data_IF_792578043247
#
_entry.id   IF_792578043247
#
_cell.length_a   1.000
_cell.length_b   1.000
_cell.length_c   1.000
_cell.angle_alpha   90.00
_cell.angle_beta   90.00
_cell.angle_gamma   90.00
#
_symmetry.space_group_name_H-M   'P 1'
#
loop_
_entity.id
_entity.type
_entity.pdbx_description
1 polymer ?
#
# COMPACT_ATOMS: atom_id res chain seq x y z
N UNK A 1 -19.15 15.41 -27.57
CA UNK A 1 -20.32 15.53 -26.57
C UNK A 1 -19.76 15.40 -25.32
N UNK A 2 -20.38 16.48 -24.37
CA UNK A 2 -19.69 16.18 -23.33
C UNK A 2 -20.19 15.16 -22.08
N UNK A 3 -19.30 14.95 -21.15
CA UNK A 3 -19.64 13.42 -20.50
C UNK A 3 -20.58 13.91 -19.28
N UNK A 4 -21.07 12.88 -18.77
CA UNK A 4 -21.51 13.11 -17.25
C UNK A 4 -20.36 13.75 -16.49
N UNK A 5 -21.17 14.48 -15.43
CA UNK A 5 -19.99 14.88 -14.34
C UNK A 5 -19.96 13.18 -13.89
N UNK A 6 -18.36 13.50 -13.12
CA UNK A 6 -17.79 12.60 -12.51
C UNK A 6 -18.77 12.83 -10.56
N UNK A 7 -19.09 11.69 -10.34
CA UNK A 7 -19.99 12.00 -8.70
C UNK A 7 -19.17 12.05 -7.77
N UNK A 8 -18.31 13.41 -7.77
CA UNK A 8 -17.22 13.46 -6.93
C UNK A 8 -18.13 14.42 -5.60
N UNK A 9 -17.71 13.77 -4.47
CA UNK A 9 -18.30 14.61 -3.37
C UNK A 9 -17.84 16.59 -3.16
N UNK A 10 -18.11 16.76 -2.38
CA UNK A 10 -18.08 18.51 -2.26
C UNK A 10 -16.77 18.05 -1.34
N UNK A 11 -15.80 19.14 -1.51
CA UNK A 11 -14.85 19.23 -0.69
C UNK A 11 -14.73 19.25 0.65
N UNK A 12 -14.12 18.28 1.50
CA UNK A 12 -13.98 18.34 2.73
C UNK A 12 -14.12 19.37 3.93
N UNK A 13 -15.18 19.43 4.67
CA UNK A 13 -15.68 20.75 5.73
C UNK A 13 -14.46 20.89 6.49
N UNK A 14 -14.20 19.51 6.70
CA UNK A 14 -12.71 19.49 7.95
C UNK A 14 -11.34 19.04 7.19
N UNK A 15 -10.38 18.16 8.06
CA UNK A 15 -9.53 17.50 7.43
C UNK A 15 -9.65 16.70 6.29
N UNK A 16 -8.77 16.73 5.00
CA UNK A 16 -8.61 16.00 3.92
C UNK A 16 -8.92 14.63 3.90
N UNK A 17 -9.82 13.88 3.33
CA UNK A 17 -9.80 12.47 3.38
C UNK A 17 -9.07 11.84 1.98
N UNK A 18 -7.91 11.38 2.42
CA UNK A 18 -7.14 10.59 1.18
C UNK A 18 -8.41 10.05 0.51
N UNK A 19 -8.12 9.40 -0.71
CA UNK A 19 -8.61 8.15 -1.42
C UNK A 19 -8.40 8.61 -2.83
N UNK A 20 -9.23 7.27 -3.43
CA UNK A 20 -8.79 6.77 -4.98
C UNK A 20 -9.90 7.09 -5.63
N UNK A 21 -9.91 7.00 -6.84
CA UNK A 21 -11.08 7.39 -8.28
C UNK A 21 -10.48 6.07 -8.96
N UNK A 22 -11.59 5.25 -9.12
CA UNK A 22 -11.47 4.23 -9.89
C UNK A 22 -12.67 4.67 -10.99
N UNK A 23 -11.80 4.76 -12.38
CA UNK A 23 -12.99 4.84 -13.49
C UNK A 23 -12.80 3.97 -14.40
N UNK A 24 -14.03 2.93 -14.94
CA UNK A 24 -13.85 1.57 -15.97
C UNK A 24 -14.37 2.85 -16.82
N UNK A 25 -12.91 3.11 -18.28
CA UNK A 25 -12.99 3.45 -19.13
C UNK A 25 -13.08 2.36 -20.17
N UNK A 26 -12.90 1.25 -20.22
CA UNK A 26 -13.12 -0.15 -20.93
C UNK A 26 -14.72 -0.58 -21.00
N UNK A 27 -14.59 -1.37 -22.10
CA UNK A 27 -15.56 -2.04 -22.64
C UNK A 27 -16.40 -3.69 -21.91
N UNK A 28 -14.96 -4.09 -21.37
CA UNK A 28 -15.41 -5.62 -21.17
C UNK A 28 -15.71 -5.68 -19.58
N UNK A 29 -16.74 -6.31 -19.97
CA UNK A 29 -17.70 -6.59 -18.20
C UNK A 29 -16.48 -7.57 -17.06
N UNK A 30 -16.22 -8.69 -18.12
CA UNK A 30 -15.33 -9.92 -17.26
C UNK A 30 -13.80 -9.12 -16.37
N UNK A 31 -13.46 -8.33 -17.82
CA UNK A 31 -11.97 -7.87 -17.13
C UNK A 31 -12.23 -6.86 -15.91
N UNK A 32 -13.54 -6.21 -15.79
CA UNK A 32 -14.07 -5.15 -14.67
C UNK A 32 -13.85 -5.84 -13.50
N UNK A 33 -14.99 -6.63 -13.66
CA UNK A 33 -15.12 -7.85 -12.39
C UNK A 33 -13.34 -8.47 -12.13
N UNK A 34 -12.93 -9.05 -12.59
CA UNK A 34 -11.84 -9.45 -12.32
C UNK A 34 -10.64 -8.24 -11.44
N UNK A 35 -10.51 -7.08 -12.42
CA UNK A 35 -10.22 -5.69 -11.77
C UNK A 35 -10.90 -6.02 -9.78
N UNK A 36 -11.96 -5.89 -9.78
CA UNK A 36 -12.89 -5.28 -8.89
C UNK A 36 -12.56 -6.74 -7.60
N UNK A 37 -12.42 -7.75 -8.06
CA UNK A 37 -11.98 -9.40 -7.58
C UNK A 37 -10.36 -8.63 -6.69
N UNK A 38 -9.63 -8.24 -7.77
CA UNK A 38 -8.29 -8.28 -6.92
C UNK A 38 -7.78 -6.75 -6.15
N UNK A 39 -8.96 -6.11 -6.31
CA UNK A 39 -8.77 -5.11 -5.31
C UNK A 39 -9.39 -5.45 -3.97
N UNK A 40 -10.82 -6.20 -4.15
CA UNK A 40 -10.76 -7.09 -3.05
C UNK A 40 -11.84 -5.87 -1.61
N UNK A 41 -12.55 -5.93 -0.88
CA UNK A 41 -13.20 -5.29 -0.09
C UNK A 41 -12.78 -4.14 0.73
N UNK A 42 -12.03 -3.37 0.15
CA UNK A 42 -11.77 -2.39 0.35
C UNK A 42 -12.46 -1.23 1.19
N UNK A 43 -11.97 -0.74 3.01
CA UNK A 43 -12.46 0.20 3.54
C UNK A 43 -12.70 1.22 2.66
N UNK A 44 -13.65 2.30 2.87
CA UNK A 44 -14.12 3.39 2.30
C UNK A 44 -14.77 3.28 0.76
N UNK A 45 -15.49 1.78 0.11
CA UNK A 45 -15.83 2.04 -0.90
C UNK A 45 -17.14 2.85 -1.04
N UNK A 46 -17.24 3.82 -2.18
CA UNK A 46 -18.65 4.25 -2.21
C UNK A 46 -19.06 4.09 -3.73
N UNK A 47 -19.88 3.29 -3.88
CA UNK A 47 -20.90 3.24 -5.31
C UNK A 47 -21.48 4.40 -5.63
N UNK A 48 -21.66 5.26 -6.67
CA UNK A 48 -22.47 5.70 -6.82
C UNK A 48 -24.04 5.42 -7.26
N UNK A 49 -25.01 5.92 -6.59
CA UNK A 49 -26.26 5.70 -6.33
C UNK A 49 -26.66 4.66 -4.95
N UNK A 50 -25.69 4.54 -4.11
CA UNK A 50 -25.63 4.12 -2.76
C UNK A 50 -25.24 4.90 -1.52
N UNK A 51 -25.14 6.26 -2.30
CA UNK A 51 -24.53 7.65 -1.42
C UNK A 51 -24.63 7.96 0.01
N UNK A 52 -26.00 7.24 0.17
CA UNK A 52 -26.91 7.76 1.07
C UNK A 52 -26.22 6.79 2.36
N UNK A 53 -25.96 5.49 2.22
CA UNK A 53 -25.58 5.08 2.99
C UNK A 53 -24.19 4.51 3.18
N UNK A 54 -23.41 4.51 1.89
CA UNK A 54 -22.00 4.58 1.85
C UNK A 54 -21.16 5.96 2.30
N UNK A 55 -21.72 7.42 2.81
CA UNK A 55 -21.28 8.58 4.05
C UNK A 55 -21.44 8.19 5.22
N UNK A 56 -22.50 7.84 5.29
CA UNK A 56 -22.70 6.79 6.52
C UNK A 56 -21.46 5.98 7.53
N UNK A 57 -21.20 5.27 6.03
CA UNK A 57 -20.24 3.94 6.25
C UNK A 57 -18.87 4.46 6.58
N UNK A 58 -18.33 5.42 5.46
CA UNK A 58 -17.11 5.86 5.38
C UNK A 58 -17.23 7.26 6.88
N UNK A 59 -17.91 7.49 7.37
CA UNK A 59 -18.08 8.61 8.33
C UNK A 59 -17.68 7.95 10.09
N UNK A 60 -17.95 6.36 9.62
CA UNK A 60 -18.07 5.47 11.24
C UNK A 60 -16.36 4.95 10.96
N UNK A 61 -15.95 4.82 9.93
CA UNK A 61 -14.29 3.60 9.94
C UNK A 61 -13.27 4.79 10.38
N UNK A 62 -12.82 3.87 11.49
CA UNK A 62 -11.37 4.59 12.40
C UNK A 62 -10.52 5.34 11.93
N UNK A 63 -10.68 5.47 10.45
CA UNK A 63 -9.20 5.96 9.68
C UNK A 63 -10.29 6.58 8.55
N UNK A 64 -10.54 7.70 8.42
CA UNK A 64 -11.16 7.77 7.16
C UNK A 64 -10.36 8.15 6.21
N UNK A 65 -11.33 7.03 4.85
CA UNK A 65 -10.81 7.30 3.59
C UNK A 65 -11.92 6.89 2.70
N UNK A 66 -11.47 6.87 1.10
CA UNK A 66 -12.52 7.12 0.10
C UNK A 66 -12.28 6.65 -1.00
N UNK A 67 -12.69 5.89 -1.56
CA UNK A 67 -12.40 5.03 -3.29
C UNK A 67 -14.01 5.04 -3.72
N UNK A 68 -13.84 5.70 -4.51
CA UNK A 68 -14.62 6.29 -5.73
C UNK A 68 -14.76 4.99 -7.18
N UNK A 69 -15.79 4.55 -7.06
CA UNK A 69 -15.89 3.50 -8.28
C UNK A 69 -16.82 4.06 -9.28
N UNK A 70 -16.95 4.44 -10.32
CA UNK A 70 -17.30 5.13 -11.82
C UNK A 70 -17.08 3.53 -12.70
N UNK A 71 -18.70 3.21 -12.79
CA UNK A 71 -19.44 2.45 -13.58
C UNK A 71 -20.33 3.05 -14.44
N UNK A 72 -19.79 4.75 -15.02
CA UNK A 72 -21.13 4.65 -16.22
C UNK A 72 -20.45 5.07 -17.24
N UNK A 73 -21.34 4.13 -17.94
CA UNK A 73 -21.33 4.41 -19.77
C UNK A 73 -20.93 5.45 -20.42
N UNK A 74 -21.32 6.27 -19.48
CA UNK A 74 -20.71 7.85 -20.36
C UNK A 74 -18.83 8.31 -20.01
N UNK A 75 -18.29 7.42 -19.18
CA UNK A 75 -16.97 7.39 -19.28
C UNK A 75 -16.30 6.26 -19.80
N UNK A 76 -17.11 5.72 -20.58
CA UNK A 76 -16.44 4.41 -21.36
C UNK A 76 -15.39 5.40 -22.83
N UNK A 77 -14.09 4.64 -23.10
CA UNK A 77 -13.31 5.68 -23.87
C UNK A 77 -12.93 7.11 -23.26
N UNK A 78 -12.75 7.20 -22.06
CA UNK A 78 -12.19 8.44 -21.80
C UNK A 78 -11.11 8.05 -21.56
N UNK A 79 -10.13 9.22 -22.13
CA UNK A 79 -8.80 9.67 -21.98
C UNK A 79 -8.15 10.46 -20.17
N UNK A 80 -7.22 10.22 -20.12
CA UNK A 80 -6.78 10.51 -18.77
C UNK A 80 -7.08 11.97 -18.50
N UNK A 81 -6.65 13.46 -19.54
CA UNK A 81 -7.05 14.43 -19.54
C UNK A 81 -8.25 14.76 -19.42
N UNK A 82 -9.27 13.80 -20.13
CA UNK A 82 -11.10 14.03 -20.17
C UNK A 82 -11.32 14.17 -18.33
N UNK A 83 -10.86 13.15 -18.11
CA UNK A 83 -11.00 12.91 -16.41
C UNK A 83 -10.26 13.61 -15.46
N UNK A 84 -8.95 14.45 -15.65
CA UNK A 84 -8.88 15.39 -15.19
C UNK A 84 -9.39 16.90 -15.45
N UNK A 85 -10.06 17.28 -16.68
CA UNK A 85 -10.78 17.74 -16.51
C UNK A 85 -11.82 18.24 -15.82
N UNK A 86 -12.54 16.83 -16.01
CA UNK A 86 -13.70 16.59 -15.04
C UNK A 86 -13.19 17.00 -13.58
N UNK A 87 -12.19 16.75 -13.38
CA UNK A 87 -11.51 17.06 -11.59
C UNK A 87 -11.60 18.53 -11.34
N UNK A 88 -11.40 19.00 -11.97
CA UNK A 88 -10.91 20.72 -12.10
C UNK A 88 -12.02 21.79 -11.64
N UNK A 89 -12.82 21.19 -11.14
CA UNK A 89 -14.09 22.18 -10.45
C UNK A 89 -13.66 22.79 -8.84
N UNK A 90 -13.73 23.90 -8.36
CA UNK A 90 -13.35 24.46 -7.11
C UNK A 90 -14.92 23.91 -6.15
N UNK A 91 -14.50 23.83 -4.94
CA UNK A 91 -15.21 23.56 -3.92
C UNK A 91 -15.35 21.55 -3.86
N UNK A 92 -14.56 21.09 -4.98
CA UNK A 92 -14.92 19.58 -5.20
C UNK A 92 -13.35 18.42 -4.11
N UNK A 93 -13.94 17.51 -3.71
CA UNK A 93 -13.20 16.59 -3.49
C UNK A 93 -11.88 16.17 -4.34
N UNK A 94 -10.81 15.90 -4.48
CA UNK A 94 -9.41 15.65 -5.49
C UNK A 94 -9.34 14.47 -4.77
N UNK A 95 -9.01 13.38 -5.64
CA UNK A 95 -8.31 12.25 -5.26
C UNK A 95 -7.39 12.31 -5.09
N UNK A 96 -6.09 11.88 -4.19
CA UNK A 96 -4.32 11.08 -3.78
C UNK A 96 -4.25 10.50 -5.36
N UNK A 97 -5.29 9.26 -5.75
CA UNK A 97 -4.73 8.79 -6.87
C UNK A 97 -5.97 8.39 -7.79
N UNK A 98 -5.65 8.57 -9.18
CA UNK A 98 -6.98 8.38 -9.72
C UNK A 98 -6.64 7.23 -10.74
N UNK A 99 -7.65 5.85 -10.77
CA UNK A 99 -7.34 4.30 -11.70
C UNK A 99 -8.13 4.75 -12.84
N UNK A 100 -7.74 4.14 -13.97
CA UNK A 100 -8.47 4.19 -15.43
C UNK A 100 -8.10 2.55 -15.28
N UNK A 101 -9.11 1.58 -15.67
CA UNK A 101 -9.40 0.19 -16.03
C UNK A 101 -10.00 0.43 -17.95
N UNK A 102 -8.70 0.85 -18.59
CA UNK A 102 -8.66 1.09 -19.75
C UNK A 102 -8.64 -0.40 -20.72
N UNK A 103 -8.66 -0.53 -22.09
CA UNK A 103 -7.96 -1.50 -23.17
C UNK A 103 -6.79 -1.90 -23.13
N UNK A 104 -5.82 -1.30 -22.74
CA UNK A 104 -4.76 -1.77 -21.86
C UNK A 104 -4.78 -3.17 -20.44
N UNK A 105 -6.03 -2.73 -19.76
CA UNK A 105 -6.37 -3.39 -18.84
C UNK A 105 -7.39 -4.50 -19.52
N UNK A 106 -7.60 -4.44 -20.01
CA UNK A 106 -8.72 -5.55 -21.12
C UNK A 106 -7.49 -6.39 -21.83
N UNK A 107 -6.50 -6.06 -22.69
CA UNK A 107 -5.86 -6.88 -23.42
C UNK A 107 -4.28 -7.57 -22.51
N UNK A 108 -4.32 -7.55 -20.97
CA UNK A 108 -3.63 -8.02 -20.68
C UNK A 108 -3.76 -8.73 -19.37
N UNK A 109 -4.66 -9.73 -19.73
CA UNK A 109 -5.78 -10.57 -18.43
C UNK A 109 -4.80 -11.23 -16.80
N UNK A 110 -3.68 -11.25 -17.11
CA UNK A 110 -2.81 -11.66 -16.06
C UNK A 110 -2.46 -10.44 -15.46
N UNK A 111 -1.97 -9.24 -15.57
CA UNK A 111 -1.78 -8.03 -14.83
C UNK A 111 -2.76 -7.48 -14.41
N UNK A 112 -3.62 -7.21 -15.43
CA UNK A 112 -4.95 -6.33 -15.71
C UNK A 112 -4.45 -4.58 -15.14
N UNK A 113 -2.96 -3.95 -15.63
CA UNK A 113 -2.76 -2.76 -15.46
C UNK A 113 -3.88 -1.81 -15.50
N UNK A 114 -3.52 -1.08 -15.13
CA UNK A 114 -4.73 0.39 -14.49
C UNK A 114 -3.68 1.49 -14.85
N UNK A 115 -4.31 2.15 -16.28
CA UNK A 115 -3.54 3.53 -15.90
C UNK A 115 -4.00 4.49 -14.44
N UNK A 116 -2.58 4.95 -14.15
CA UNK A 116 -2.54 5.88 -12.87
C UNK A 116 -2.17 7.42 -13.28
N UNK A 117 -2.45 8.16 -12.07
CA UNK A 117 -2.19 9.58 -12.38
C UNK A 117 -2.02 9.94 -10.55
N UNK A 118 -1.92 11.13 -10.40
CA UNK A 118 -1.72 11.64 -8.56
C UNK A 118 -2.74 13.10 -9.16
N UNK A 119 -3.42 13.25 -8.33
CA UNK A 119 -4.24 14.59 -8.55
C UNK A 119 -4.69 14.69 -9.59
N UNK A 120 -4.23 16.23 -9.85
CA UNK A 120 -4.94 16.46 -11.29
C UNK A 120 -4.05 16.36 -12.40
N UNK A 121 -2.84 16.26 -11.80
CA UNK A 121 -1.49 17.14 -12.75
C UNK A 121 -0.48 16.14 -12.39
N UNK A 122 -0.62 15.31 -11.89
CA UNK A 122 0.26 14.06 -12.02
C UNK A 122 0.52 13.18 -12.88
N UNK A 123 2.20 12.62 -13.57
CA UNK A 123 2.29 12.02 -14.67
C UNK A 123 1.50 10.88 -14.57
N UNK A 124 1.53 9.64 -15.65
CA UNK A 124 0.96 8.97 -16.17
C UNK A 124 1.84 7.90 -15.96
N UNK A 125 1.46 6.28 -15.43
CA UNK A 125 1.76 5.35 -14.91
C UNK A 125 1.09 4.18 -14.42
N UNK A 126 1.87 2.91 -14.52
CA UNK A 126 0.88 1.78 -14.74
C UNK A 126 0.80 1.10 -13.51
N UNK A 127 -0.13 0.86 -12.90
CA UNK A 127 -0.03 -0.06 -11.12
C UNK A 127 -0.87 -1.68 -11.79
N UNK A 128 -0.84 -2.40 -11.47
CA UNK A 128 -1.44 -3.52 -10.85
C UNK A 128 -2.92 -3.03 -9.49
N UNK A 129 -4.05 -4.05 -9.92
CA UNK A 129 -5.19 -4.10 -9.14
C UNK A 129 -4.94 -4.14 -7.44
N UNK A 130 -3.84 -4.81 -7.28
CA UNK A 130 -3.37 -5.62 -5.93
C UNK A 130 -2.14 -4.06 -5.51
N UNK A 131 -1.49 -4.07 -6.25
CA UNK A 131 -0.61 -2.94 -5.84
C UNK A 131 -1.50 -1.51 -5.42
N UNK A 132 -2.48 -0.85 -6.03
CA UNK A 132 -3.39 -0.15 -5.93
C UNK A 132 -4.39 -0.55 -4.79
N UNK A 133 -5.03 -1.50 -4.51
CA UNK A 133 -5.29 -1.77 -3.17
C UNK A 133 -4.67 -1.46 -1.63
N UNK A 134 -3.30 -1.95 -2.15
CA UNK A 134 -2.83 -1.75 -0.71
C UNK A 134 -2.26 -0.59 -0.75
N UNK A 135 -1.51 -0.13 -1.73
CA UNK A 135 -1.93 1.25 -1.79
C UNK A 135 -3.09 2.45 -0.99
N UNK A 136 -4.17 1.82 -1.17
CA UNK A 136 -5.15 2.49 -1.04
C UNK A 136 -5.58 2.30 0.93
N UNK A 137 -4.45 1.32 1.29
CA UNK A 137 -4.69 1.20 2.61
C UNK A 137 -4.11 2.14 3.78
N UNK A 138 -3.40 2.29 2.60
CA UNK A 138 -2.26 3.62 3.63
C UNK A 138 -2.22 5.31 2.42
N UNK A 139 -2.94 4.82 2.06
CA UNK A 139 -2.89 6.52 1.50
C UNK A 139 -3.20 7.39 2.63
N UNK A 140 -3.19 7.49 3.87
CA UNK A 140 -3.36 8.61 5.28
C UNK A 140 -2.14 8.60 5.36
N UNK A 141 -1.01 7.40 4.88
CA UNK A 141 0.36 7.80 5.70
C UNK A 141 0.63 9.19 4.87
N UNK A 142 1.83 9.86 6.11
CA UNK A 142 3.01 10.62 6.00
C UNK A 142 3.96 10.15 4.69
N UNK A 143 3.78 10.70 3.91
CA UNK A 143 4.94 10.93 2.94
C UNK A 143 4.63 10.04 1.55
N UNK A 144 3.52 9.65 1.70
CA UNK A 144 3.25 8.46 0.60
C UNK A 144 3.12 9.02 -0.65
N UNK A 145 3.11 10.56 -0.78
CA UNK A 145 3.31 11.10 -2.39
C UNK A 145 4.33 10.57 -2.93
N UNK A 146 5.84 10.65 -1.82
CA UNK A 146 6.95 10.27 -2.50
C UNK A 146 6.89 9.33 -3.09
N UNK A 147 6.19 8.07 -2.49
CA UNK A 147 6.27 6.58 -3.43
C UNK A 147 5.29 6.49 -4.52
N UNK A 148 4.49 7.48 -4.57
CA UNK A 148 3.76 7.55 -5.75
C UNK A 148 4.99 8.63 -6.90
N UNK A 149 5.41 9.50 -6.36
CA UNK A 149 6.32 9.73 -7.50
C UNK A 149 7.22 8.33 -8.13
N UNK A 150 7.76 7.73 -6.95
CA UNK A 150 8.34 6.72 -7.40
C UNK A 150 8.09 5.53 -8.36
N UNK A 151 6.63 5.49 -8.31
CA UNK A 151 5.85 4.67 -9.47
C UNK A 151 5.45 5.79 -10.97
N UNK A 152 5.83 6.94 -10.79
CA UNK A 152 5.76 7.97 -12.07
C UNK A 152 7.00 7.98 -12.48
N UNK A 153 8.37 7.51 -11.81
CA UNK A 153 9.22 6.69 -12.57
C UNK A 153 10.06 5.52 -13.35
N UNK A 154 9.36 4.85 -12.17
CA UNK A 154 9.99 3.14 -12.26
C UNK A 154 8.79 2.40 -12.99
N UNK A 155 7.31 3.12 -13.55
CA UNK A 155 6.60 2.58 -14.51
C UNK A 155 5.65 3.85 -15.62
N UNK A 156 6.70 4.45 -16.42
CA UNK A 156 5.69 5.29 -16.78
C UNK A 156 4.81 5.36 -17.69
N UNK A 157 3.63 5.76 -18.13
CA UNK A 157 2.76 5.08 -18.75
C UNK A 157 3.36 5.56 -20.46
N UNK A 158 4.12 6.52 -20.68
CA UNK A 158 4.62 6.64 -21.66
C UNK A 158 6.13 6.83 -21.36
N UNK A 159 7.06 6.06 -21.86
CA UNK A 159 8.72 5.58 -21.48
C UNK A 159 9.90 6.94 -22.36
N UNK A 160 8.91 7.20 -23.23
CA UNK A 160 9.56 8.62 -24.30
C UNK A 160 10.21 9.95 -23.59
N UNK A 161 10.44 9.82 -22.33
CA UNK A 161 10.85 10.64 -21.86
C UNK A 161 12.57 11.00 -21.99
N UNK A 162 13.00 11.83 -22.31
CA UNK A 162 14.53 12.51 -22.41
C UNK A 162 15.27 11.58 -22.06
N UNK A 163 15.92 10.57 -22.41
CA UNK A 163 17.58 10.30 -22.12
C UNK A 163 18.11 11.07 -22.86
N UNK A 164 18.52 11.78 -20.87
CA UNK A 164 19.93 12.91 -21.31
C UNK A 164 21.50 12.11 -21.48
N UNK A 165 21.56 12.22 -22.82
CA UNK A 165 22.81 10.83 -23.44
C UNK A 165 23.80 11.39 -22.40
N UNK A 166 24.20 10.84 -21.81
CA UNK A 166 25.85 10.13 -21.57
C UNK A 166 26.00 8.77 -20.57
N UNK A 167 24.97 8.20 -20.06
CA UNK A 167 25.01 6.98 -19.22
C UNK A 167 25.02 5.69 -20.35
N UNK A 168 25.90 4.91 -19.70
CA UNK A 168 26.32 3.86 -20.25
C UNK A 168 25.22 2.60 -19.58
N UNK A 169 24.95 1.88 -21.04
CA UNK A 169 23.75 0.63 -21.20
C UNK A 169 24.08 -0.67 -19.67
N UNK A 170 25.41 -0.36 -18.97
CA UNK A 170 25.45 -0.81 -17.61
C UNK A 170 24.72 -0.08 -16.68
N UNK A 171 24.49 1.73 -16.84
CA UNK A 171 24.18 1.95 -15.69
C UNK A 171 22.66 2.19 -15.84
N UNK A 172 22.39 2.34 -17.11
CA UNK A 172 20.79 2.12 -17.69
C UNK A 172 19.77 0.69 -16.88
N UNK A 173 20.87 -0.54 -16.50
CA UNK A 173 20.10 -1.58 -16.30
C UNK A 173 19.34 -1.15 -14.48
N UNK A 174 20.05 -0.47 -13.97
CA UNK A 174 20.02 -0.35 -12.21
C UNK A 174 19.19 0.77 -12.08
N UNK A 175 18.86 1.65 -13.18
CA UNK A 175 17.75 2.66 -13.03
C UNK A 175 16.70 2.55 -13.96
N UNK A 176 16.48 1.72 -14.81
CA UNK A 176 15.69 1.31 -15.50
C UNK A 176 15.09 0.20 -14.01
N UNK A 177 14.00 1.32 -13.31
CA UNK A 177 12.95 0.22 -12.79
C UNK A 177 12.25 -1.04 -13.27
N UNK A 178 11.96 -2.04 -12.56
CA UNK A 178 11.02 -2.98 -13.54
C UNK A 178 10.39 -2.52 -14.33
N UNK A 179 10.44 -3.38 -16.06
CA UNK A 179 9.80 -3.18 -17.00
C UNK A 179 8.38 -3.68 -16.97
N UNK A 180 7.49 -3.18 -16.19
CA UNK A 180 6.35 -3.47 -16.27
C UNK A 180 5.35 -2.60 -15.20
N UNK A 181 4.13 -2.88 -14.97
CA UNK A 181 3.38 -1.90 -13.86
C UNK A 181 3.92 -2.18 -12.80
N UNK A 182 3.88 -1.13 -11.81
CA UNK A 182 4.15 -1.28 -10.25
C UNK A 182 3.34 -2.34 -9.96
N UNK A 183 4.20 -3.22 -9.20
CA UNK A 183 3.72 -4.58 -8.46
C UNK A 183 2.93 -5.70 -9.46
N UNK A 184 3.68 -5.86 -10.46
CA UNK A 184 3.33 -7.09 -11.04
C UNK A 184 3.54 -7.93 -11.02
N UNK A 185 4.74 -8.23 -9.81
CA UNK A 185 4.62 -9.45 -9.42
C UNK A 185 4.21 -9.99 -8.09
N UNK A 186 2.97 -8.78 -7.53
CA UNK A 186 1.23 -8.99 -6.73
C UNK A 186 0.72 -10.01 -7.49
N UNK A 187 0.50 -9.42 -8.84
CA UNK A 187 -0.53 -10.29 -9.33
C UNK A 187 0.14 -11.89 -9.70
N UNK A 188 1.53 -12.42 -9.79
CA UNK A 188 1.75 -13.50 -10.16
C UNK A 188 1.90 -14.44 -9.04
N UNK A 189 2.27 -13.78 -7.80
CA UNK A 189 2.39 -14.49 -6.55
C UNK A 189 1.53 -15.38 -6.16
N UNK A 190 1.48 -16.89 -5.82
CA UNK A 190 0.79 -17.64 -5.23
C UNK A 190 -0.30 -17.29 -4.25
N UNK A 191 0.27 -16.98 -3.53
CA UNK A 191 -0.01 -16.27 -2.82
C UNK A 191 -0.41 -14.57 -2.62
N UNK A 192 -1.19 -14.05 -3.93
CA UNK A 192 -1.66 -12.98 -4.23
C UNK A 192 -2.34 -12.10 -2.89
N UNK A 193 -1.49 -10.99 -2.55
CA UNK A 193 -2.49 -10.00 -1.13
C UNK A 193 -3.68 -9.64 -1.60
N UNK A 194 -4.51 -9.46 -0.88
CA UNK A 194 -6.28 -9.15 -1.05
C UNK A 194 -6.69 -9.14 0.49
N UNK A 195 -6.94 -7.48 0.53
CA UNK A 195 -7.66 -7.01 2.03
C UNK A 195 -8.96 -7.91 1.84
N UNK A 196 -9.54 -8.69 2.87
CA UNK A 196 -10.74 -9.35 3.26
C UNK A 196 -10.89 -8.65 4.25
N UNK A 197 -12.52 -7.99 4.53
CA UNK A 197 -13.07 -7.39 5.73
C UNK A 197 -12.94 -7.99 7.35
N UNK A 198 -12.07 -7.58 7.98
CA UNK A 198 -12.16 -8.84 8.93
C UNK A 198 -13.23 -9.17 9.74
N UNK A 199 -13.89 -10.51 10.33
CA UNK A 199 -15.06 -10.69 11.05
C UNK A 199 -15.17 -9.57 12.15
N UNK A 200 -14.27 -9.47 12.77
CA UNK A 200 -14.72 -8.21 13.87
C UNK A 200 -13.29 -7.31 13.53
N UNK A 201 -14.29 -5.94 13.83
CA UNK A 201 -13.36 -4.67 14.20
C UNK A 201 -11.84 -5.06 14.58
N UNK A 202 -10.82 -4.88 14.21
CA UNK A 202 -9.46 -4.21 14.72
C UNK A 202 -9.64 -3.04 15.72
N UNK A 203 -8.93 -2.95 16.50
CA UNK A 203 -8.44 -1.89 17.46
C UNK A 203 -7.60 -1.03 16.20
N UNK A 204 -7.94 0.01 16.72
CA UNK A 204 -6.69 1.57 16.08
C UNK A 204 -5.44 0.83 16.44
N UNK A 205 -4.04 1.01 15.45
CA UNK A 205 -3.05 1.22 15.88
C UNK A 205 -2.46 2.49 16.03
N UNK A 206 -2.38 3.10 16.92
CA UNK A 206 -1.73 4.12 16.96
C UNK A 206 -0.02 4.17 17.88
N UNK A 207 0.63 4.18 16.92
CA UNK A 207 2.33 3.70 17.47
C UNK A 207 2.83 5.30 17.67
N UNK A 208 3.53 5.22 19.06
CA UNK A 208 4.06 6.34 19.18
C UNK A 208 5.20 6.16 19.47
N UNK A 209 5.91 5.22 18.92
CA UNK A 209 7.43 5.18 18.66
C UNK A 209 7.52 4.75 17.21
N UNK A 210 9.16 4.37 16.53
CA UNK A 210 9.39 4.74 15.21
C UNK A 210 9.52 2.92 14.77
N UNK A 211 9.26 1.53 15.32
CA UNK A 211 8.59 0.57 15.44
C UNK A 211 7.01 -0.02 15.58
N UNK A 212 6.46 -0.63 14.79
CA UNK A 212 5.38 -1.33 15.11
C UNK A 212 5.40 -3.00 15.04
N UNK A 213 5.27 -3.91 16.59
CA UNK A 213 5.14 -5.22 16.13
C UNK A 213 3.98 -5.33 16.50
N UNK A 214 3.25 -6.71 16.00
CA UNK A 214 1.85 -6.87 16.39
C UNK A 214 1.62 -8.03 15.92
N UNK A 215 1.61 -8.54 17.30
CA UNK A 215 1.30 -10.57 17.55
C UNK A 215 -0.14 -10.42 16.58
N UNK A 216 -0.37 -11.46 16.14
CA UNK A 216 -1.81 -12.53 15.23
C UNK A 216 -1.32 -13.19 15.22
N UNK A 217 -0.50 -14.35 15.63
CA UNK A 217 -0.66 -15.72 16.41
C UNK A 217 -0.30 -15.79 18.16
N UNK A 218 -1.32 -16.31 18.69
CA UNK A 218 -1.55 -16.38 20.09
C UNK A 218 -1.11 -18.13 20.40
N UNK A 219 -0.86 -18.91 19.52
CA UNK A 219 -0.65 -20.54 19.65
C UNK A 219 0.18 -21.11 20.79
N UNK A 220 1.27 -19.73 20.93
CA UNK A 220 2.63 -20.44 22.22
C UNK A 220 3.10 -18.84 22.42
N UNK A 221 2.84 -18.83 23.93
CA UNK A 221 3.00 -17.80 24.76
C UNK A 221 4.97 -18.09 25.32
N UNK A 222 5.21 -19.22 25.10
CA UNK A 222 6.47 -19.49 25.50
C UNK A 222 7.95 -18.70 24.16
N UNK A 223 6.94 -18.84 23.07
CA UNK A 223 8.11 -18.67 21.70
C UNK A 223 7.39 -17.24 21.90
N UNK A 224 6.40 -16.56 21.98
CA UNK A 224 6.37 -15.09 21.91
C UNK A 224 7.38 -14.54 22.86
N UNK A 225 7.00 -15.09 24.35
CA UNK A 225 8.53 -14.66 24.85
C UNK A 225 9.76 -14.49 24.57
N UNK A 226 9.86 -15.47 23.74
CA UNK A 226 11.44 -16.20 23.29
C UNK A 226 11.95 -15.00 22.06
N UNK A 227 10.61 -15.27 21.21
CA UNK A 227 10.51 -14.13 20.21
C UNK A 227 11.21 -12.56 20.60
N UNK A 228 9.98 -11.93 21.42
CA UNK A 228 10.27 -10.84 21.70
C UNK A 228 11.77 -10.47 22.44
N UNK A 229 12.20 -11.49 23.14
CA UNK A 229 13.70 -11.18 23.66
C UNK A 229 14.62 -11.20 22.70
N UNK A 230 14.65 -11.89 21.71
CA UNK A 230 15.78 -11.85 20.44
C UNK A 230 15.60 -10.14 19.81
N UNK A 231 14.50 -9.88 19.73
CA UNK A 231 13.92 -8.70 19.30
C UNK A 231 14.16 -7.50 20.37
N UNK A 232 14.36 -7.43 21.36
CA UNK A 232 14.84 -6.61 22.25
C UNK A 232 15.94 -6.66 22.62
N UNK A 233 17.02 -7.71 22.89
CA UNK A 233 18.40 -7.55 23.14
C UNK A 233 18.84 -8.82 22.17
N UNK A 234 19.38 -8.60 21.29
CA UNK A 234 20.08 -9.69 20.38
C UNK A 234 21.03 -10.25 20.61
N UNK A 235 21.31 -11.08 20.89
CA UNK A 235 23.02 -11.70 21.24
C UNK A 235 24.17 -11.07 20.90
N UNK A 236 23.87 -10.57 19.89
CA UNK A 236 25.31 -10.52 18.75
C UNK A 236 25.39 -9.13 18.63
N UNK A 237 24.83 -7.89 19.52
CA UNK A 237 24.22 -6.86 19.31
C UNK A 237 25.43 -5.83 19.91
N UNK A 238 25.93 -5.13 19.85
CA UNK A 238 26.90 -3.65 20.26
C UNK A 238 26.69 -2.88 21.18
N UNK A 239 27.60 -2.44 21.84
CA UNK A 239 27.33 -1.70 23.63
C UNK A 239 26.84 -0.24 22.92
N UNK A 240 25.71 0.01 22.19
CA UNK A 240 25.45 1.62 21.93
C UNK A 240 23.84 1.42 21.80
N UNK A 241 22.81 -0.13 22.06
CA UNK A 241 21.84 0.10 22.15
C UNK A 241 21.30 -0.84 22.83
N UNK A 242 20.74 -0.77 24.11
CA UNK A 242 20.71 -1.32 25.55
C UNK A 242 19.03 -2.50 25.60
N UNK A 243 18.17 -1.85 24.91
CA UNK A 243 17.13 -2.25 24.29
C UNK A 243 16.25 -1.76 23.36
N UNK A 244 16.37 -2.41 22.06
CA UNK A 244 15.25 -2.34 21.21
C UNK A 244 13.78 -1.87 21.19
N UNK A 245 13.74 -2.46 22.29
CA UNK A 245 11.80 -2.39 23.10
C UNK A 245 11.83 -0.50 23.26
N UNK A 246 12.65 -0.26 23.74
CA UNK A 246 12.34 0.98 23.65
C UNK A 246 12.27 2.41 22.42
N UNK A 247 12.25 1.56 21.30
CA UNK A 247 11.74 2.04 19.58
C UNK A 247 10.92 1.21 19.11
N UNK A 248 10.38 0.15 19.91
CA UNK A 248 8.97 -0.55 18.98
C UNK A 248 8.10 -0.59 20.22
N UNK A 249 6.66 -0.36 19.34
CA UNK A 249 5.33 -0.06 20.17
C UNK A 249 4.84 -1.63 20.00
N UNK A 250 4.72 -2.34 21.19
CA UNK A 250 4.20 -4.25 20.51
C UNK A 250 3.15 -4.47 21.12
N UNK A 251 2.13 -4.76 20.48
CA UNK A 251 0.60 -4.84 20.24
C UNK A 251 0.58 -6.61 20.61
N UNK A 252 0.62 -6.87 21.88
CA UNK A 252 -0.10 -8.03 22.30
C UNK A 252 -1.32 -7.96 22.40
N UNK A 253 -2.16 -8.00 21.52
CA UNK A 253 -4.25 -7.82 21.59
C UNK A 253 -4.70 -9.22 21.22
N UNK A 254 -5.09 -9.97 21.46
CA UNK A 254 -5.76 -11.17 20.98
C UNK A 254 -7.29 -10.65 20.03
N UNK A 255 -7.43 -9.41 19.89
CA UNK A 255 -8.60 -9.50 18.67
C UNK A 255 -7.56 -9.15 17.46
N UNK A 256 -5.98 -9.21 17.25
CA UNK A 256 -5.23 -9.35 16.07
C UNK A 256 -5.35 -10.80 15.98
N UNK A 257 -5.93 -11.42 16.86
CA UNK A 257 -5.44 -13.06 16.39
C UNK A 257 -6.22 -13.69 14.95
N UNK A 258 -5.27 -13.72 14.17
CA UNK A 258 -5.50 -14.15 12.84
C UNK A 258 -5.39 -13.44 11.65
N UNK A 259 -5.34 -11.94 11.94
CA UNK A 259 -5.39 -10.85 11.31
C UNK A 259 -4.30 -11.06 9.99
N UNK A 260 -4.81 -10.67 9.05
CA UNK A 260 -4.01 -10.48 7.73
C UNK A 260 -2.75 -9.19 7.55
N UNK A 261 -1.77 -8.94 7.12
CA UNK A 261 -1.10 -8.41 6.62
C UNK A 261 -1.61 -7.28 6.21
N UNK A 262 -2.51 -7.42 5.36
CA UNK A 262 -3.67 -6.13 4.93
C UNK A 262 -4.65 -5.50 6.28
N UNK A 263 -5.22 -6.56 6.69
CA UNK A 263 -6.27 -5.73 8.21
C UNK A 263 -5.25 -5.28 9.12
N UNK A 264 -3.99 -5.49 9.01
CA UNK A 264 -3.31 -4.90 9.83
C UNK A 264 -2.70 -3.33 9.44
N UNK A 265 -2.18 -3.52 8.41
CA UNK A 265 -2.11 -2.26 7.47
C UNK A 265 -3.35 -1.39 7.71
N UNK A 266 -4.64 -1.65 7.39
CA UNK A 266 -5.33 -0.66 7.44
C UNK A 266 -5.93 -0.85 8.56
N UNK A 267 -5.42 -0.53 10.04
CA UNK A 267 -5.71 -0.35 10.87
C UNK A 267 -4.81 0.05 11.62
N UNK A 268 -3.22 0.68 10.84
CA UNK A 268 -2.22 1.59 11.60
C UNK A 268 -2.59 3.34 11.02
N UNK A 269 -2.85 3.96 12.14
CA UNK A 269 -2.94 5.18 11.83
C UNK A 269 -1.91 6.03 12.99
N UNK A 270 -1.03 6.78 11.48
CA UNK A 270 -0.18 7.42 11.88
C UNK A 270 -0.84 9.13 12.85
N UNK A 271 -0.57 9.54 13.90
CA UNK A 271 -1.56 10.54 14.55
C UNK A 271 -0.23 11.89 14.77
N UNK A 272 0.81 11.46 14.87
CA UNK A 272 1.84 12.68 14.95
C UNK A 272 2.92 12.60 13.82
N UNK A 273 3.10 13.62 13.05
CA UNK A 273 4.50 14.38 11.96
C UNK A 273 5.75 13.76 12.54
N UNK A 274 6.24 13.01 13.92
CA UNK A 274 7.54 12.76 13.90
C UNK A 274 7.66 11.25 14.07
N UNK A 275 6.78 10.25 13.69
CA UNK A 275 7.29 8.80 13.75
C UNK A 275 7.51 8.88 12.57
N UNK A 276 8.69 8.10 12.18
CA UNK A 276 8.78 7.58 10.75
C UNK A 276 8.48 5.93 10.51
N UNK A 277 7.65 5.81 11.04
CA UNK A 277 7.28 4.16 11.12
C UNK A 277 6.46 3.86 9.14
N UNK A 278 7.76 3.38 8.95
CA UNK A 278 7.45 3.07 7.09
C UNK A 278 7.33 1.69 6.84
N UNK A 279 7.29 0.74 8.03
CA UNK A 279 7.03 -0.87 8.06
C UNK A 279 6.10 -1.12 9.45
N UNK A 280 5.51 -2.34 8.89
CA UNK A 280 4.84 -2.82 10.79
C UNK A 280 5.54 -4.34 10.56
N UNK A 281 5.68 -5.32 11.54
CA UNK A 281 6.18 -6.14 11.86
C UNK A 281 5.50 -6.89 12.45
N UNK A 282 5.06 -8.23 11.73
CA UNK A 282 3.66 -9.12 12.13
C UNK A 282 4.54 -10.61 13.08
N UNK A 283 4.03 -10.41 14.43
CA UNK A 283 4.76 -11.84 15.02
C UNK A 283 3.43 -12.87 14.13
N UNK A 284 3.40 -13.74 13.46
CA UNK A 284 2.40 -14.95 12.65
C UNK A 284 2.50 -15.83 12.88
N UNK A 285 2.00 -16.96 12.55
CA UNK A 285 2.26 -18.73 12.81
C UNK A 285 3.75 -19.23 12.64
N UNK A 286 4.49 -18.18 11.67
CA UNK A 286 5.86 -18.91 11.29
C UNK A 286 6.94 -17.85 12.31
N UNK A 287 6.28 -16.90 13.18
CA UNK A 287 7.36 -16.42 14.02
C UNK A 287 7.38 -17.07 14.83
N UNK A 288 5.86 -17.59 15.79
CA UNK A 288 5.70 -18.44 16.77
C UNK A 288 6.12 -20.00 16.53
N UNK A 289 5.95 -20.66 15.50
CA UNK A 289 6.49 -22.25 15.32
C UNK A 289 7.30 -22.44 14.01
N UNK A 290 7.36 -21.09 13.51
CA UNK A 290 9.02 -21.57 12.41
C UNK A 290 10.21 -21.96 12.83
N UNK A 291 11.08 -22.36 12.14
CA UNK A 291 12.43 -23.29 12.88
C UNK A 291 13.05 -22.06 13.15
N UNK A 292 12.94 -21.02 12.73
CA UNK A 292 14.06 -19.91 12.68
C UNK A 292 12.97 -18.72 13.54
N UNK A 293 11.79 -18.71 13.61
CA UNK A 293 10.82 -17.62 14.09
C UNK A 293 10.88 -16.57 13.78
N UNK A 294 10.82 -16.64 12.14
CA UNK A 294 11.25 -15.32 11.83
C UNK A 294 9.65 -14.01 11.65
N UNK A 295 9.36 -13.03 11.98
CA UNK A 295 8.77 -12.39 11.54
C UNK A 295 8.39 -11.52 10.18
N UNK A 296 7.38 -11.47 9.89
CA UNK A 296 6.74 -11.16 8.87
C UNK A 296 7.28 -9.23 8.64
N UNK A 297 8.02 -8.67 7.60
CA UNK A 297 7.95 -7.33 7.38
C UNK A 297 7.30 -7.01 6.57
N UNK A 298 6.10 -6.15 6.54
CA UNK A 298 5.28 -5.21 5.74
C UNK A 298 5.65 -3.97 5.85
N UNK A 299 6.21 -3.35 4.39
CA UNK A 299 6.01 -1.93 4.28
C UNK A 299 5.28 -1.25 4.62
N UNK A 300 5.05 -0.14 4.65
CA UNK A 300 4.04 0.89 4.61
C UNK A 300 4.25 1.98 3.68
N UNK A 301 5.30 2.37 3.52
CA UNK A 301 5.86 3.03 2.37
C UNK A 301 6.87 2.47 1.73
N UNK A 302 7.38 3.37 0.39
CA UNK A 302 8.02 3.00 -0.63
C UNK A 302 8.10 1.43 -1.48
N UNK A 303 8.02 0.52 -0.60
CA UNK A 303 8.05 -1.03 -1.22
C UNK A 303 6.59 -1.44 -0.23
N UNK A 304 5.38 -0.71 -1.13
CA UNK A 304 4.35 -1.23 -0.31
C UNK A 304 3.81 -2.60 -1.51
N UNK A 305 3.61 -3.39 0.02
CA UNK A 305 3.43 -4.63 -0.94
C UNK A 305 4.15 -6.06 -0.81
N UNK A 306 5.93 -6.04 -0.50
CA UNK A 306 7.13 -6.46 -0.69
C UNK A 306 6.98 -6.82 0.65
N UNK A 307 6.26 -7.85 1.45
CA UNK A 307 6.71 -8.63 2.49
C UNK A 307 7.67 -9.47 1.96
N UNK A 308 8.48 -9.74 3.44
CA UNK A 308 9.23 -10.58 3.60
C UNK A 308 9.56 -11.39 5.16
N UNK A 309 10.42 -12.30 5.06
CA UNK A 309 10.81 -12.64 6.37
C UNK A 309 12.11 -12.24 7.07
N UNK A 310 11.98 -12.17 8.20
CA UNK A 310 13.19 -11.59 9.01
C UNK A 310 13.01 -12.03 10.23
N UNK A 311 15.00 -12.80 10.90
CA UNK A 311 14.93 -13.22 11.72
C UNK A 311 14.64 -12.20 13.27
N UNK A 312 14.18 -13.00 14.27
CA UNK A 312 13.97 -11.92 14.83
C UNK A 312 15.63 -11.04 15.87
N UNK A 313 16.17 -11.28 15.99
CA UNK A 313 17.49 -10.67 16.11
C UNK A 313 17.74 -9.19 15.15
N UNK A 314 16.97 -9.51 14.04
CA UNK A 314 17.87 -8.22 13.29
C UNK A 314 16.53 -7.34 12.83
N UNK A 315 15.27 -7.27 13.76
CA UNK A 315 13.98 -6.82 13.86
C UNK A 315 14.55 -5.49 14.38
N UNK A 316 14.74 -5.07 15.82
CA UNK A 316 15.26 -4.11 16.53
C UNK A 316 16.41 -3.16 15.17
N UNK A 317 17.39 -3.86 14.66
CA UNK A 317 18.13 -3.16 13.93
C UNK A 317 17.56 -2.42 12.67
N UNK A 318 16.34 -3.01 12.00
CA UNK A 318 15.89 -2.85 10.88
C UNK A 318 15.13 -1.27 11.14
N UNK A 319 14.06 -1.47 12.55
CA UNK A 319 13.63 -0.60 13.07
C UNK A 319 14.31 0.88 12.96
N UNK A 320 15.32 0.92 13.76
CA UNK A 320 16.02 1.77 14.07
C UNK A 320 16.82 2.31 12.90
N UNK A 321 17.25 1.62 11.79
CA UNK A 321 17.91 2.02 11.10
C UNK A 321 17.25 2.79 9.94
N UNK A 322 15.94 2.36 9.69
CA UNK A 322 14.73 2.97 8.77
C UNK A 322 14.33 4.25 9.54
N UNK A 323 14.25 4.10 11.08
CA UNK A 323 13.62 5.84 11.79
C UNK A 323 14.87 6.53 11.62
N UNK A 324 15.76 6.64 11.36
CA UNK A 324 17.06 6.99 11.16
C UNK A 324 17.67 7.79 9.52
N UNK A 325 17.07 6.76 8.71
CA UNK A 325 17.10 6.87 7.24
C UNK A 325 18.71 6.46 7.02
N UNK A 326 19.63 5.82 7.64
CA UNK A 326 20.51 5.19 7.59
C UNK A 326 20.63 3.94 7.04
N UNK A 327 19.63 2.82 6.74
CA UNK A 327 19.47 2.20 5.24
C UNK A 327 18.07 1.76 5.10
N UNK A 328 18.28 1.29 3.56
CA UNK A 328 16.97 1.06 3.44
C UNK A 328 16.04 -0.28 3.84
N UNK A 329 14.87 -0.61 3.03
CA UNK A 329 14.27 -1.91 3.75
C UNK A 329 14.66 -2.99 2.44
N UNK A 330 15.54 -2.50 1.76
CA UNK A 330 16.17 -3.36 1.04
C UNK A 330 17.30 -4.49 1.55
N UNK A 331 17.79 -3.50 1.58
CA UNK A 331 19.13 -4.09 2.95
C UNK A 331 18.82 -5.28 3.28
N UNK A 332 18.07 -5.57 3.92
CA UNK A 332 17.23 -6.26 5.27
C UNK A 332 16.38 -7.61 4.51
N UNK A 333 16.36 -7.25 3.23
CA UNK A 333 15.97 -8.56 2.25
C UNK A 333 16.59 -9.24 1.64
N UNK A 334 16.72 -11.06 1.56
CA UNK A 334 17.49 -11.85 0.77
C UNK A 334 17.11 -11.40 -0.76
N UNK A 335 18.40 -11.92 -1.09
CA UNK A 335 19.04 -11.65 -2.00
C UNK A 335 17.66 -12.14 -3.43
N UNK A 336 16.87 -13.78 -2.87
CA UNK A 336 15.56 -14.14 -4.04
C UNK A 336 14.53 -13.01 -4.08
N UNK A 337 13.72 -12.35 -2.60
CA UNK A 337 13.42 -11.31 -2.64
C UNK A 337 13.86 -9.75 -3.39
N UNK A 338 15.44 -9.54 -3.29
CA UNK A 338 15.57 -8.60 -3.86
C UNK A 338 15.71 -8.29 -5.24
N UNK A 339 16.04 -9.54 -5.57
CA UNK A 339 16.31 -10.18 -6.96
C UNK A 339 14.29 -9.70 -7.80
N UNK A 340 13.68 -9.98 -6.49
CA UNK A 340 11.92 -9.85 -7.63
C UNK A 340 11.81 -8.49 -7.37
N UNK A 341 12.58 -7.70 -6.81
CA UNK A 341 12.49 -6.16 -7.29
C UNK A 341 12.38 -5.61 -8.28
N UNK A 342 13.26 -6.37 -9.16
CA UNK A 342 14.02 -5.86 -10.71
C UNK A 342 13.48 -7.06 -11.86
#
# INVERSE_FOLDING_TARGET
MSRSALPLPSADDGPRVPGMLLVRAGHDDEAWQDVLSRMGDLPGLVTPGRARQDHVTASQEPIPRRLLVVDDPAWRGATPDEVRDALGGEGRWVPDLVLLATGGTEADPRLRPLLAFRGTDGDLFWITPRQAALTHLVLHHPYLHLTLEDFEQWAPADPEGEIEGDETAEEEEWEAGPSGPVGAYLETRPSSPRYERPTRPLPLLTPDKDGLLVRTDFSDDAAWTSFLSAVRHPAEHNDVIDDFGDYIDIVDDPAFEGATPEQVMASVHHHTDQSSLDTVVIADADAMRGPDHCALIVPLLDRIGWNFRLVPEEVGSLVVNLALSNMDIEDYMDDETRAALW
#
